data_IF_019203820086
#
_entry.id   IF_019203820086
#
_cell.length_a   1.000
_cell.length_b   1.000
_cell.length_c   1.000
_cell.angle_alpha   90.00
_cell.angle_beta   90.00
_cell.angle_gamma   90.00
#
_symmetry.space_group_name_H-M   'P 1'
#
loop_
_entity.id
_entity.type
_entity.pdbx_description
1 polymer ?
#
# COMPACT_ATOMS: atom_id res chain seq x y z
N UNK A 1 -9.75 -0.70 1.23
CA UNK A 1 -7.92 -1.93 1.46
C UNK A 1 -8.35 -3.40 1.63
N UNK A 2 -8.48 -3.74 2.89
CA UNK A 2 -8.59 -4.89 3.77
C UNK A 2 -9.40 -5.86 3.50
N UNK A 3 -10.87 -5.81 3.05
CA UNK A 3 -11.76 -6.79 2.37
C UNK A 3 -11.41 -6.49 0.72
N UNK A 4 -11.38 -5.90 -0.03
CA UNK A 4 -10.43 -6.46 -1.26
C UNK A 4 -9.58 -7.16 -1.60
N UNK A 5 -8.64 -7.06 -0.55
CA UNK A 5 -7.69 -7.40 -0.64
C UNK A 5 -7.69 -9.06 0.05
N UNK A 6 -9.02 -9.12 0.93
CA UNK A 6 -8.74 -10.28 1.23
C UNK A 6 -9.99 -11.45 0.59
N UNK A 7 -10.48 -11.09 -0.18
CA UNK A 7 -11.39 -11.39 -1.25
C UNK A 7 -10.42 -11.53 -2.65
N UNK A 8 -10.17 -11.06 -3.04
CA UNK A 8 -8.86 -10.75 -4.02
C UNK A 8 -8.29 -12.54 -3.75
N UNK A 9 -7.50 -12.37 -2.83
CA UNK A 9 -6.62 -13.31 -2.50
C UNK A 9 -7.19 -14.45 -2.57
N UNK A 10 -8.59 -14.58 -1.57
CA UNK A 10 -9.13 -15.94 -1.44
C UNK A 10 -9.68 -16.40 -3.24
N UNK A 11 -9.97 -15.59 -3.79
CA UNK A 11 -10.01 -16.00 -5.33
C UNK A 11 -9.02 -16.34 -5.65
N UNK A 12 -8.08 -15.71 -6.07
CA UNK A 12 -7.04 -15.90 -6.94
C UNK A 12 -6.18 -17.23 -6.46
N UNK A 13 -6.21 -17.50 -5.55
CA UNK A 13 -5.78 -19.04 -4.59
C UNK A 13 -6.65 -19.69 -4.14
N UNK A 14 -8.01 -19.28 -4.96
CA UNK A 14 -9.25 -20.99 -5.05
C UNK A 14 -9.51 -21.69 -3.84
N UNK A 15 -9.60 -20.40 -2.53
CA UNK A 15 -9.84 -20.37 -1.13
C UNK A 15 -11.09 -20.66 -0.90
N UNK A 16 -11.49 -21.50 0.45
CA UNK A 16 -13.18 -21.51 0.38
C UNK A 16 -13.03 -20.82 1.88
N UNK A 17 -13.75 -19.88 2.07
CA UNK A 17 -13.91 -19.25 3.27
C UNK A 17 -14.83 -20.18 4.78
N UNK A 18 -15.27 -20.90 4.16
CA UNK A 18 -15.98 -22.34 5.40
C UNK A 18 -14.71 -23.27 5.66
N UNK A 19 -13.40 -23.27 5.34
CA UNK A 19 -12.32 -24.26 5.04
C UNK A 19 -11.36 -22.92 6.74
N UNK A 20 -11.58 -23.55 7.77
CA UNK A 20 -10.44 -22.27 8.75
C UNK A 20 -8.93 -22.47 8.41
N UNK A 21 -8.53 -23.40 8.19
CA UNK A 21 -7.63 -23.02 7.77
C UNK A 21 -6.67 -22.49 6.08
N UNK A 22 -7.81 -22.05 5.43
CA UNK A 22 -7.84 -21.57 4.02
C UNK A 22 -8.03 -20.15 4.57
N UNK A 23 -9.16 -19.77 5.52
CA UNK A 23 -9.47 -18.55 5.91
C UNK A 23 -8.24 -17.85 7.19
N UNK A 24 -7.68 -18.40 7.74
CA UNK A 24 -5.87 -18.13 8.67
C UNK A 24 -4.90 -17.97 7.57
N UNK A 25 -4.90 -18.77 6.65
CA UNK A 25 -4.03 -18.45 5.77
C UNK A 25 -4.09 -17.25 4.98
N UNK A 26 -5.56 -16.74 4.42
CA UNK A 26 -5.65 -15.37 3.93
C UNK A 26 -5.38 -14.00 5.06
N UNK A 27 -5.96 -14.55 6.27
CA UNK A 27 -5.97 -13.47 7.40
C UNK A 27 -4.25 -13.22 7.48
N UNK A 28 -3.85 -14.20 7.52
CA UNK A 28 -2.06 -13.90 7.90
C UNK A 28 -1.02 -13.61 6.79
N UNK A 29 -1.87 -13.66 5.98
CA UNK A 29 -1.13 -12.68 4.84
C UNK A 29 -2.19 -11.25 4.58
N UNK A 30 -3.12 -10.92 4.45
CA UNK A 30 -3.83 -9.56 4.15
C UNK A 30 -3.73 -8.47 5.71
N UNK A 31 -2.64 -8.40 5.98
CA UNK A 31 -1.98 -7.66 7.91
C UNK A 31 -2.73 -6.40 7.55
N UNK A 32 -3.47 -5.37 8.14
CA UNK A 32 -3.40 -3.97 7.96
C UNK A 32 -2.34 -3.04 8.99
N UNK A 33 -1.83 -4.24 9.52
CA UNK A 33 -0.51 -3.50 10.77
C UNK A 33 0.55 -2.91 9.17
N UNK A 34 0.82 -4.14 8.50
CA UNK A 34 1.54 -4.03 7.51
C UNK A 34 1.33 -3.16 6.84
N UNK A 35 0.42 -3.25 6.10
CA UNK A 35 -0.22 -2.59 5.10
C UNK A 35 0.04 -0.55 5.63
N UNK A 36 -0.17 -0.44 6.65
CA UNK A 36 -0.35 0.84 7.22
C UNK A 36 1.42 1.35 7.71
N UNK A 37 2.11 0.34 7.47
CA UNK A 37 3.58 0.57 8.23
C UNK A 37 4.24 0.96 6.71
N UNK A 38 3.71 0.39 5.73
CA UNK A 38 4.00 0.32 3.73
C UNK A 38 4.08 1.87 3.66
N UNK A 39 3.00 2.50 3.84
CA UNK A 39 2.79 4.10 3.68
C UNK A 39 3.45 4.73 4.25
N UNK A 40 3.96 4.63 5.75
CA UNK A 40 5.26 4.90 6.25
C UNK A 40 6.38 4.71 5.77
N UNK A 41 7.03 3.31 5.56
CA UNK A 41 8.23 2.95 5.19
C UNK A 41 8.43 3.86 3.81
N UNK A 42 7.70 3.62 3.01
CA UNK A 42 7.72 4.98 2.00
C UNK A 42 7.78 6.50 2.14
N UNK A 43 7.46 7.26 2.84
CA UNK A 43 7.48 8.53 3.59
C UNK A 43 8.74 8.65 4.07
N UNK A 44 9.30 7.76 4.97
CA UNK A 44 10.70 7.67 5.28
C UNK A 44 11.97 7.27 4.51
N UNK A 45 11.31 7.07 2.93
CA UNK A 45 12.28 6.57 1.60
C UNK A 45 12.94 4.91 2.21
N UNK A 46 12.79 4.38 3.22
CA UNK A 46 12.93 3.15 3.37
C UNK A 46 12.28 1.91 2.36
N UNK A 47 11.42 2.58 0.99
CA UNK A 47 10.94 1.70 0.09
C UNK A 47 10.81 2.42 -0.79
N UNK A 48 12.03 2.39 -1.81
CA UNK A 48 12.43 3.22 -2.78
C UNK A 48 11.51 3.38 -4.34
N UNK A 49 10.69 1.72 -4.28
CA UNK A 49 10.15 1.99 -5.53
C UNK A 49 8.45 1.62 -5.69
N UNK A 50 7.63 2.27 -5.88
CA UNK A 50 6.09 1.68 -5.97
C UNK A 50 6.03 1.02 -7.76
N UNK A 51 5.31 -0.11 -7.96
CA UNK A 51 5.30 -0.38 -9.18
C UNK A 51 4.24 -1.41 -9.25
N UNK A 52 3.41 -1.97 -10.60
CA UNK A 52 2.42 -1.89 -10.89
C UNK A 52 1.89 -3.41 -10.41
N UNK A 53 2.63 -4.63 -10.33
CA UNK A 53 2.07 -6.16 -10.02
C UNK A 53 0.78 -6.30 -10.90
N UNK A 54 0.97 -5.99 -12.50
CA UNK A 54 0.00 -5.88 -13.51
C UNK A 54 -0.94 -6.94 -13.70
N UNK A 55 -1.84 -7.13 -13.50
CA UNK A 55 -2.88 -7.93 -13.70
C UNK A 55 -2.60 -9.23 -12.79
N UNK A 56 -1.54 -9.25 -12.09
CA UNK A 56 -1.15 -10.26 -11.09
C UNK A 56 -1.00 -9.78 -9.21
N UNK A 57 -2.52 -9.11 -9.03
CA UNK A 57 -2.45 -8.23 -7.95
C UNK A 57 -2.31 -6.93 -7.84
N UNK A 58 -1.69 -6.08 -8.98
CA UNK A 58 -2.12 -4.56 -9.09
C UNK A 58 -2.53 -4.03 -10.73
N UNK A 59 -2.01 -2.90 -10.66
CA UNK A 59 -2.65 -2.07 -11.65
C UNK A 59 -1.87 -1.22 -12.49
N UNK A 60 -2.07 -1.63 -13.82
CA UNK A 60 -0.90 -1.42 -14.70
C UNK A 60 -1.20 0.37 -14.93
N UNK A 61 -2.10 1.02 -15.12
CA UNK A 61 -2.64 2.47 -15.10
C UNK A 61 -2.69 2.75 -13.64
N UNK A 62 -2.01 2.74 -12.61
CA UNK A 62 -2.40 3.37 -11.35
C UNK A 62 -1.29 3.62 -10.80
N UNK A 63 -0.01 3.25 -10.79
CA UNK A 63 1.13 2.99 -10.52
C UNK A 63 1.56 4.94 -10.40
N UNK A 64 1.89 5.50 -10.76
CA UNK A 64 1.49 7.33 -11.09
C UNK A 64 0.66 7.75 -10.02
N UNK A 65 -0.67 7.20 -10.12
CA UNK A 65 -2.06 7.76 -9.41
C UNK A 65 -1.64 7.23 -7.59
N UNK A 66 -1.49 6.52 -7.47
CA UNK A 66 -1.34 5.58 -6.19
C UNK A 66 -0.10 6.36 -5.54
N UNK A 67 1.14 6.43 -6.21
CA UNK A 67 2.46 6.92 -5.91
C UNK A 67 1.69 8.44 -5.26
N UNK A 68 1.25 9.54 -5.86
CA UNK A 68 1.21 10.51 -5.52
C UNK A 68 0.12 10.65 -4.12
N UNK A 69 -1.13 9.61 -4.21
CA UNK A 69 -2.03 9.09 -3.12
C UNK A 69 -1.62 9.01 -1.46
N UNK A 70 -0.44 8.32 -1.46
CA UNK A 70 0.41 7.62 -0.93
C UNK A 70 0.93 8.81 -0.13
N UNK A 71 1.36 9.87 -0.99
CA UNK A 71 2.51 11.00 -0.56
C UNK A 71 1.57 11.99 -0.12
N UNK A 72 0.27 12.36 -0.50
CA UNK A 72 -0.51 13.09 0.09
C UNK A 72 -1.49 12.93 1.11
N UNK A 73 -1.50 11.19 1.43
CA UNK A 73 -2.59 10.71 3.15
C UNK A 73 -0.75 10.90 3.55
N UNK A 74 0.01 10.72 3.19
CA UNK A 74 1.48 10.90 4.40
C UNK A 74 1.67 12.24 4.63
N UNK A 75 1.84 13.28 3.88
CA UNK A 75 1.25 14.67 4.39
C UNK A 75 0.22 14.48 5.09
N UNK A 76 -1.29 14.49 4.87
CA UNK A 76 -1.89 14.35 6.18
C UNK A 76 -2.07 13.83 7.58
N UNK A 77 -1.30 13.20 7.46
CA UNK A 77 -1.14 12.06 8.82
C UNK A 77 0.40 12.96 9.09
N UNK A 78 1.55 12.96 8.64
CA UNK A 78 2.40 13.46 9.60
C UNK A 78 3.18 14.72 8.79
N UNK A 79 2.27 15.61 8.65
CA UNK A 79 2.73 16.87 8.29
C UNK A 79 3.77 17.02 7.45
N UNK A 80 4.82 18.06 6.74
CA UNK A 80 5.63 18.35 6.29
C UNK A 80 6.81 17.37 6.49
N UNK A 81 7.87 16.84 5.74
CA UNK A 81 9.15 16.53 5.89
C UNK A 81 9.82 17.49 6.47
N UNK A 82 11.41 17.19 6.61
CA UNK A 82 12.28 17.77 7.37
C UNK A 82 12.84 18.40 5.84
N UNK A 83 12.84 19.93 6.11
CA UNK A 83 13.39 20.89 4.83
C UNK A 83 12.05 21.28 4.12
N UNK A 84 10.93 20.63 4.12
CA UNK A 84 9.72 21.24 3.74
C UNK A 84 9.13 22.65 4.58
N UNK A 85 8.55 23.22 3.64
CA UNK A 85 8.02 24.14 4.71
C UNK A 85 6.61 24.93 4.10
N UNK A 86 6.40 26.01 3.34
CA UNK A 86 5.44 26.25 2.50
C UNK A 86 5.35 25.32 1.56
N UNK A 87 5.93 24.99 1.12
CA UNK A 87 5.94 23.63 -0.05
C UNK A 87 6.26 22.36 -0.13
N UNK A 88 5.97 21.13 -0.51
CA UNK A 88 6.57 20.10 -0.58
C UNK A 88 7.65 19.59 -1.21
N UNK A 89 8.50 20.35 -1.49
CA UNK A 89 9.13 19.65 -2.56
C UNK A 89 10.20 18.68 -2.60
N UNK A 90 10.54 18.41 -1.01
CA UNK A 90 11.35 16.96 -0.53
C UNK A 90 10.68 16.03 -1.00
N UNK A 91 9.28 16.55 -0.24
CA UNK A 91 8.44 14.98 -0.81
C UNK A 91 8.48 14.78 -1.54
N UNK A 92 7.53 15.26 -2.59
CA UNK A 92 7.25 15.34 -4.22
C UNK A 92 8.83 14.75 -5.01
N UNK A 93 9.88 15.15 -4.14
CA UNK A 93 11.25 14.26 -5.42
C UNK A 93 11.32 13.11 -4.66
N UNK A 94 10.60 12.92 -3.77
CA UNK A 94 10.69 11.50 -2.91
C UNK A 94 10.15 10.34 -3.60
N UNK A 95 8.89 10.78 -3.76
CA UNK A 95 7.83 10.03 -4.42
C UNK A 95 8.18 10.14 -5.88
#
# INVERSE_FOLDING_TARGET
TIEEHLDMLMVCHHLNPAVPEDLAFAESRIRPSTIAAEDILHDLGAISIISSDSQAMGRIGEVILRTWQTAHVMKKRRGALPGDGRADNHRVRRY
#
